data_IF_958229625225
#
_entry.id   IF_958229625225
#
_cell.length_a   1.000
_cell.length_b   1.000
_cell.length_c   1.000
_cell.angle_alpha   90.00
_cell.angle_beta   90.00
_cell.angle_gamma   90.00
#
_symmetry.space_group_name_H-M   'P 1'
#
loop_
_entity.id
_entity.type
_entity.pdbx_description
1 polymer ?
#
# COMPACT_ATOMS: atom_id res chain seq x y z
N UNK A 1 -25.37 7.84 -5.47
CA UNK A 1 -24.93 6.37 -6.32
C UNK A 1 -23.84 6.09 -5.42
N UNK A 2 -23.48 4.93 -4.43
CA UNK A 2 -22.38 4.56 -3.88
C UNK A 2 -21.75 3.60 -4.84
N UNK A 3 -20.55 4.09 -5.87
CA UNK A 3 -20.14 3.47 -6.70
C UNK A 3 -19.40 2.64 -6.00
N UNK A 4 -19.59 0.93 -5.88
CA UNK A 4 -19.15 0.06 -5.51
C UNK A 4 -17.89 -0.07 -6.54
N UNK A 5 -16.96 0.04 -6.25
CA UNK A 5 -15.70 0.18 -7.05
C UNK A 5 -14.17 -0.49 -5.83
N UNK A 6 -13.94 -1.46 -5.82
CA UNK A 6 -13.26 -2.59 -4.95
C UNK A 6 -12.13 -1.67 -5.07
N UNK A 7 -12.05 -0.87 -6.31
CA UNK A 7 -10.61 0.06 -6.57
C UNK A 7 -10.32 1.51 -5.60
N UNK A 8 -11.78 1.87 -5.61
CA UNK A 8 -11.99 2.82 -4.89
C UNK A 8 -11.76 2.63 -3.02
N UNK A 9 -11.56 1.47 -2.69
CA UNK A 9 -10.92 1.02 -1.23
C UNK A 9 -9.43 0.42 -1.64
N UNK A 10 -8.39 1.27 -0.74
CA UNK A 10 -7.34 1.13 -0.85
C UNK A 10 -6.69 0.23 -0.03
N UNK A 11 -7.71 -0.59 0.83
CA UNK A 11 -6.80 -1.64 1.14
C UNK A 11 -7.47 -2.73 0.20
N UNK A 12 -7.91 -2.55 -0.73
CA UNK A 12 -8.51 -3.63 -1.48
C UNK A 12 -7.99 -3.42 -3.07
N UNK A 13 -7.05 -2.00 -3.08
CA UNK A 13 -6.20 -1.87 -4.55
C UNK A 13 -5.45 -2.90 -4.29
N UNK A 14 -4.81 -3.81 -4.31
CA UNK A 14 -3.63 -4.76 -4.39
C UNK A 14 -3.76 -6.39 -4.45
N UNK A 15 -2.56 -6.87 -5.08
CA UNK A 15 -2.87 -8.38 -5.07
C UNK A 15 -3.53 -8.97 -3.78
N UNK A 16 -4.36 -10.14 -4.20
CA UNK A 16 -4.96 -10.50 -2.75
C UNK A 16 -3.57 -10.93 -2.01
N UNK A 17 -3.17 -11.88 -2.85
CA UNK A 17 -2.18 -12.49 -1.98
C UNK A 17 -1.06 -11.70 -0.98
N UNK A 18 -1.24 -10.57 -1.49
CA UNK A 18 -0.53 -9.65 -0.25
C UNK A 18 -1.11 -9.56 1.06
N UNK A 19 -2.49 -9.80 1.09
CA UNK A 19 -3.06 -9.55 2.26
C UNK A 19 -2.45 -10.59 3.37
N UNK A 20 -1.43 -11.85 3.01
CA UNK A 20 -1.29 -12.52 4.07
C UNK A 20 0.27 -11.97 4.17
N UNK A 21 0.90 -11.41 3.72
CA UNK A 21 2.30 -10.80 3.91
C UNK A 21 2.87 -10.86 5.01
N UNK A 22 1.90 -9.86 6.38
CA UNK A 22 1.98 -9.75 7.31
C UNK A 22 2.19 -11.10 8.52
N UNK A 23 1.21 -12.03 8.11
CA UNK A 23 2.15 -13.16 8.95
C UNK A 23 3.27 -14.27 8.20
N UNK A 24 4.30 -13.46 7.27
CA UNK A 24 5.20 -13.87 6.76
C UNK A 24 6.83 -13.00 7.24
N UNK A 25 6.06 -12.37 8.23
CA UNK A 25 7.84 -11.07 8.59
C UNK A 25 7.73 -12.10 9.77
N UNK A 26 9.31 -12.00 10.02
CA UNK A 26 10.24 -12.49 11.07
C UNK A 26 9.37 -11.65 12.55
N UNK A 27 9.26 -12.66 13.53
CA UNK A 27 9.37 -11.74 15.21
C UNK A 27 9.84 -10.96 15.08
N UNK A 28 9.33 -9.62 15.42
CA UNK A 28 10.14 -8.60 15.88
C UNK A 28 10.61 -7.60 14.40
N UNK A 29 10.00 -7.80 13.46
CA UNK A 29 10.09 -6.73 12.15
C UNK A 29 9.04 -5.05 12.61
N UNK A 30 10.50 -4.35 12.88
CA UNK A 30 9.73 -2.81 13.11
C UNK A 30 9.28 -2.20 11.58
N UNK A 31 9.96 -2.50 10.73
CA UNK A 31 10.01 -1.67 9.35
C UNK A 31 9.76 -2.25 8.23
N UNK A 32 8.83 -1.95 7.27
CA UNK A 32 9.19 -2.50 5.69
C UNK A 32 9.79 -1.47 4.82
N UNK A 33 10.52 -1.90 4.39
CA UNK A 33 11.58 -1.03 2.68
C UNK A 33 10.94 -1.98 2.09
N UNK A 34 10.36 -0.96 0.46
CA UNK A 34 10.13 -1.46 -0.70
C UNK A 34 10.26 -0.56 -1.54
N UNK A 35 10.62 -1.02 -2.69
CA UNK A 35 10.73 -0.06 -4.03
C UNK A 35 9.95 -0.17 -4.75
N UNK A 36 9.94 0.53 -6.15
CA UNK A 36 9.35 0.18 -7.28
C UNK A 36 10.14 0.58 -8.27
N UNK A 37 10.77 -0.29 -9.20
CA UNK A 37 11.84 -0.29 -10.19
C UNK A 37 10.80 -0.82 -12.29
N UNK A 38 11.35 -0.33 -12.74
CA UNK A 38 11.05 -0.97 -14.52
C UNK A 38 11.94 -2.15 -14.31
N UNK A 39 11.00 -3.28 -14.75
CA UNK A 39 11.88 -4.62 -14.49
C UNK A 39 12.27 -4.52 -15.85
N UNK A 40 12.27 -4.13 -16.83
CA UNK A 40 12.75 -3.89 -18.03
C UNK A 40 11.51 -4.49 -19.07
N UNK A 41 11.48 -4.62 -20.34
CA UNK A 41 11.12 -4.98 -21.46
C UNK A 41 12.15 -4.67 -23.09
N UNK A 42 10.68 -4.03 -23.99
CA UNK A 42 11.79 -3.15 -25.28
C UNK A 42 12.46 -2.39 -24.99
N UNK A 43 12.16 -1.47 -24.03
CA UNK A 43 12.69 -0.31 -23.91
C UNK A 43 13.41 -0.21 -22.98
N UNK A 44 14.39 0.51 -23.23
CA UNK A 44 15.38 0.13 -22.69
C UNK A 44 15.66 1.62 -20.70
N UNK A 45 14.59 2.60 -20.67
CA UNK A 45 14.42 3.43 -20.12
C UNK A 45 13.14 3.92 -20.26
N UNK A 46 12.54 3.96 -18.82
CA UNK A 46 11.42 4.51 -18.65
C UNK A 46 11.38 5.95 -18.02
N UNK A 47 10.23 6.66 -18.16
CA UNK A 47 9.79 7.65 -17.48
C UNK A 47 8.97 8.06 -16.67
N UNK A 48 9.39 8.50 -14.84
CA UNK A 48 8.55 8.32 -13.52
C UNK A 48 7.82 9.78 -13.94
N UNK A 49 6.39 9.17 -13.65
CA UNK A 49 5.20 10.22 -13.61
C UNK A 49 4.31 9.13 -13.19
N UNK A 50 3.34 10.22 -12.56
CA UNK A 50 1.91 9.40 -11.53
C UNK A 50 2.05 9.76 -10.32
N UNK A 51 3.11 9.85 -9.46
CA UNK A 51 3.19 9.59 -8.41
C UNK A 51 2.32 10.26 -7.38
N UNK A 52 2.52 11.59 -7.70
CA UNK A 52 1.97 12.87 -6.96
C UNK A 52 0.40 12.72 -7.21
N UNK A 53 0.29 12.58 -8.26
CA UNK A 53 -1.68 11.86 -9.01
C UNK A 53 -2.07 11.31 -7.79
N UNK A 54 -1.67 9.87 -7.78
CA UNK A 54 -1.72 8.78 -6.90
C UNK A 54 -1.98 9.09 -5.50
N UNK A 55 -0.92 9.93 -4.92
CA UNK A 55 -0.94 10.43 -3.37
C UNK A 55 -2.01 11.17 -3.42
N UNK A 56 -2.54 12.30 -4.20
CA UNK A 56 -3.50 13.13 -4.18
C UNK A 56 -4.83 12.67 -3.66
N UNK A 57 -4.75 11.48 -5.04
CA UNK A 57 -6.61 10.58 -5.43
C UNK A 57 -6.04 9.48 -4.22
N UNK A 58 -5.33 9.08 -3.74
CA UNK A 58 -5.65 7.62 -2.99
C UNK A 58 -5.22 7.51 -1.54
N UNK A 59 -3.72 8.65 -1.58
CA UNK A 59 -3.59 8.29 -0.13
C UNK A 59 -3.70 9.60 0.58
N UNK A 60 -3.74 10.32 0.26
CA UNK A 60 -4.41 11.43 1.36
C UNK A 60 -5.92 11.32 1.34
N UNK A 61 -6.80 10.36 1.45
CA UNK A 61 -8.06 9.97 1.46
C UNK A 61 -7.94 8.79 2.67
N UNK A 62 -8.57 8.82 4.13
CA UNK A 62 -8.13 8.08 4.65
C UNK A 62 -9.33 7.26 4.70
N UNK A 63 -8.54 5.93 5.37
CA UNK A 63 -9.48 4.71 5.23
C UNK A 63 -10.24 5.11 6.43
N UNK A 64 -11.55 4.73 6.33
CA UNK A 64 -12.85 4.43 7.35
C UNK A 64 -13.23 3.01 7.81
N UNK A 65 -13.96 3.02 8.84
CA UNK A 65 -14.09 1.64 9.42
C UNK A 65 -15.73 0.92 8.08
N UNK A 66 -16.08 1.48 7.11
CA UNK A 66 -16.69 0.89 5.73
C UNK A 66 -15.69 0.15 4.74
N UNK A 67 -14.10 1.01 5.26
CA UNK A 67 -13.53 0.22 3.77
C UNK A 67 -12.82 -0.68 4.98
N UNK A 68 -12.63 -1.01 6.26
CA UNK A 68 -12.09 -2.09 6.95
C UNK A 68 -13.26 -2.92 7.15
N UNK A 69 -14.24 -2.67 6.96
CA UNK A 69 -15.54 -3.84 7.22
C UNK A 69 -15.81 -4.54 5.90
N UNK A 70 -15.80 -3.60 4.54
CA UNK A 70 -15.97 -3.75 2.97
C UNK A 70 -14.87 -5.23 2.52
N UNK A 71 -13.44 -4.59 3.62
CA UNK A 71 -11.89 -5.12 2.90
C UNK A 71 -12.12 -6.41 3.63
N UNK A 72 -12.85 -7.11 5.19
CA UNK A 72 -12.67 -7.85 5.50
C UNK A 72 -13.34 -8.74 5.23
N UNK A 73 -14.78 -8.50 4.37
CA UNK A 73 -15.46 -9.13 3.88
C UNK A 73 -15.40 -10.06 2.65
N UNK A 74 -14.55 -9.00 1.48
CA UNK A 74 -14.01 -9.86 0.62
C UNK A 74 -12.72 -10.29 0.44
N UNK A 75 -11.75 -9.53 1.65
CA UNK A 75 -10.64 -10.71 1.72
C UNK A 75 -11.10 -12.20 2.23
N UNK A 76 -11.80 -12.46 3.44
CA UNK A 76 -12.44 -13.52 3.74
C UNK A 76 -12.88 -14.40 2.60
N UNK A 77 -14.06 -13.68 1.79
CA UNK A 77 -14.47 -14.41 0.68
C UNK A 77 -13.42 -15.29 -0.52
N UNK A 78 -12.48 -14.48 -0.05
CA UNK A 78 -11.26 -15.06 -0.98
C UNK A 78 -10.20 -16.18 -0.24
N UNK A 79 -10.84 -16.16 0.83
CA UNK A 79 -9.95 -17.32 1.71
C UNK A 79 -8.51 -17.27 2.18
N UNK A 80 -8.60 -15.34 2.69
CA UNK A 80 -7.43 -14.74 2.88
C UNK A 80 -7.81 -14.62 4.40
N UNK A 81 -6.39 -14.26 5.01
CA UNK A 81 -6.66 -13.75 6.24
C UNK A 81 -6.56 -12.33 6.07
N UNK A 82 -7.11 -11.72 7.16
CA UNK A 82 -7.49 -10.09 7.17
C UNK A 82 -7.04 -10.07 8.74
N UNK A 83 -6.19 -9.06 8.77
CA UNK A 83 -5.91 -8.48 9.91
C UNK A 83 -6.54 -7.14 10.55
N UNK A 84 -7.44 -7.15 11.33
CA UNK A 84 -8.20 -6.47 11.19
C UNK A 84 -7.94 -5.29 12.54
N UNK A 85 -7.35 -5.62 13.21
CA UNK A 85 -6.47 -4.97 14.20
C UNK A 85 -6.24 -3.87 13.98
N UNK A 86 -5.03 -4.46 12.91
CA UNK A 86 -3.58 -3.70 12.51
C UNK A 86 -4.22 -2.43 11.33
N UNK A 87 -5.58 -2.55 10.53
CA UNK A 87 -6.17 -1.95 10.34
C UNK A 87 -7.05 -0.68 11.02
N UNK A 88 -7.35 -1.37 12.09
CA UNK A 88 -8.03 -0.79 13.22
C UNK A 88 -6.91 0.33 14.21
N UNK A 89 -5.95 0.26 14.14
CA UNK A 89 -4.95 0.55 14.67
C UNK A 89 -4.76 2.14 13.85
N UNK A 90 -3.96 1.95 12.16
CA UNK A 90 -4.17 2.97 11.29
C UNK A 90 -5.09 3.73 11.16
N UNK A 91 -6.28 3.11 11.76
CA UNK A 91 -7.43 4.33 11.75
C UNK A 91 -7.84 5.00 13.29
N UNK A 92 -7.36 4.43 14.13
CA UNK A 92 -7.31 5.03 15.29
C UNK A 92 -5.98 6.11 15.97
N UNK A 93 -4.84 5.51 15.83
CA UNK A 93 -3.51 6.19 15.59
C UNK A 93 -2.90 7.15 14.85
N UNK A 94 -3.47 7.07 13.63
CA UNK A 94 -3.33 7.57 12.25
C UNK A 94 -4.66 8.38 11.69
N UNK A 95 -5.80 8.27 12.23
CA UNK A 95 -6.65 8.69 11.72
C UNK A 95 -7.29 8.57 10.24
N UNK A 96 -6.74 7.31 9.82
CA UNK A 96 -6.99 6.20 8.59
C UNK A 96 -5.96 6.79 7.43
N UNK A 97 -4.68 7.50 7.66
CA UNK A 97 -3.73 7.76 6.87
C UNK A 97 -2.84 6.62 7.25
N UNK A 98 -1.89 6.18 6.02
CA UNK A 98 -1.42 5.08 5.90
C UNK A 98 0.15 5.70 6.31
N UNK A 99 0.70 5.31 7.67
CA UNK A 99 1.82 5.56 8.45
C UNK A 99 3.21 5.66 7.29
N UNK A 100 3.30 5.93 6.12
CA UNK A 100 3.99 5.62 5.20
C UNK A 100 5.20 6.81 4.75
N UNK A 101 6.00 6.37 4.54
CA UNK A 101 7.04 7.45 3.66
C UNK A 101 7.82 7.11 2.67
N UNK A 102 7.67 8.36 1.71
CA UNK A 102 7.62 7.55 0.42
C UNK A 102 8.93 8.68 -0.14
N UNK A 103 10.26 8.10 -0.71
CA UNK A 103 11.14 8.81 -1.46
C UNK A 103 11.14 8.53 -2.68
N UNK A 104 10.82 9.62 -3.96
CA UNK A 104 11.22 9.81 -5.29
C UNK A 104 11.70 10.20 -6.03
N UNK A 105 12.07 9.53 -6.85
CA UNK A 105 12.98 10.63 -8.06
C UNK A 105 11.91 11.89 -8.61
N UNK A 106 12.24 12.87 -9.37
CA UNK A 106 11.09 14.12 -9.42
C UNK A 106 10.68 13.60 -10.70
N UNK A 107 9.32 13.65 -10.41
CA UNK A 107 8.47 13.68 -11.39
C UNK A 107 8.78 13.81 -13.41
N UNK A 108 8.88 13.00 -14.12
CA UNK A 108 9.60 13.27 -15.96
C UNK A 108 10.85 13.08 -15.74
N UNK A 109 11.53 12.61 -14.79
CA UNK A 109 12.87 11.83 -14.74
C UNK A 109 12.97 10.50 -15.51
N UNK A 110 13.79 10.69 -16.32
CA UNK A 110 14.06 9.71 -17.07
C UNK A 110 15.20 8.27 -16.97
N UNK A 111 14.85 6.97 -16.78
CA UNK A 111 15.86 6.36 -15.96
C UNK A 111 16.35 5.24 -16.70
N UNK A 112 17.34 4.79 -16.71
CA UNK A 112 17.53 2.82 -16.96
C UNK A 112 16.44 2.34 -16.59
N UNK A 113 16.32 0.97 -16.68
CA UNK A 113 15.27 0.52 -16.56
C UNK A 113 16.05 -0.80 -15.37
N UNK A 114 15.65 -1.27 -14.24
CA UNK A 114 16.49 -2.31 -13.29
C UNK A 114 17.05 -0.99 -12.23
N UNK A 115 16.41 0.19 -12.54
CA UNK A 115 16.95 1.14 -11.52
C UNK A 115 15.75 1.81 -10.52
N UNK A 116 15.93 2.20 -9.14
CA UNK A 116 14.77 2.42 -8.47
C UNK A 116 14.11 3.61 -8.77
N UNK A 117 12.94 3.52 -8.57
CA UNK A 117 12.07 4.82 -9.09
C UNK A 117 11.52 5.67 -7.52
N UNK A 118 11.35 5.00 -6.86
CA UNK A 118 10.44 5.38 -5.56
C UNK A 118 10.59 4.54 -4.48
N UNK A 119 11.50 4.67 -3.30
CA UNK A 119 11.42 3.75 -2.26
C UNK A 119 9.95 4.33 -1.13
N UNK A 120 9.25 2.92 -0.65
CA UNK A 120 8.35 3.45 0.34
C UNK A 120 9.07 2.94 1.73
N UNK A 121 8.67 3.02 2.90
CA UNK A 121 9.01 2.48 4.42
C UNK A 121 7.77 3.04 5.29
N UNK A 122 7.36 1.58 6.03
CA UNK A 122 6.31 1.87 6.68
C UNK A 122 7.07 1.45 8.21
N UNK A 123 6.57 1.71 9.37
CA UNK A 123 7.03 1.42 10.77
C UNK A 123 5.78 0.12 10.50
N UNK A 124 6.04 -0.79 10.91
CA UNK A 124 5.24 -2.01 11.42
C UNK A 124 5.02 -1.99 13.18
N UNK A 125 4.44 -1.22 13.59
CA UNK A 125 4.09 -1.28 15.02
C UNK A 125 3.37 -2.49 15.39
N UNK A 126 4.22 -3.34 16.02
CA UNK A 126 3.90 -4.96 16.57
C UNK A 126 2.79 -4.41 17.79
N UNK A 127 1.41 -4.83 17.81
CA UNK A 127 0.61 -4.77 18.54
C UNK A 127 0.52 -5.74 20.03
N UNK A 128 1.93 -5.86 20.18
CA UNK A 128 1.74 -6.45 21.33
C UNK A 128 3.05 -5.82 22.48
N UNK A 129 1.70 -5.38 23.21
CA UNK A 129 2.50 -5.14 24.47
C UNK A 129 1.49 -6.56 25.46
#
# INVERSE_FOLDING_TARGET
>A
MPTISGFDNLILNTDTYKHCHHTLYPQGTEYVSSYVESRGGIFPATMFVGLQAYIQERLLRPITLADIDEAEAVTRAQGMPFCRENWMGILNDHGGFLPVEIEAVPEGTVLPTAMSLCRLSTPIRSTTG
#
